data_IF_667276464692
#
_entry.id   IF_667276464692
#
_cell.length_a   1.000
_cell.length_b   1.000
_cell.length_c   1.000
_cell.angle_alpha   90.00
_cell.angle_beta   90.00
_cell.angle_gamma   90.00
#
_symmetry.space_group_name_H-M   'P 1'
#
loop_
_entity.id
_entity.type
_entity.pdbx_description
1 polymer ?
#
# COMPACT_ATOMS: atom_id res chain seq x y z
N UNK A 1 4.09 -45.27 -20.32
CA UNK A 1 5.31 -44.26 -21.14
C UNK A 1 4.63 -43.14 -20.95
N UNK A 2 5.58 -42.31 -19.96
CA UNK A 2 5.46 -40.53 -19.86
C UNK A 2 4.93 -39.85 -21.51
N UNK A 3 3.93 -39.40 -21.43
CA UNK A 3 3.60 -38.82 -22.84
C UNK A 3 4.37 -37.31 -22.43
N UNK A 4 5.49 -37.37 -23.29
CA UNK A 4 6.28 -36.35 -22.91
C UNK A 4 5.76 -34.65 -22.52
N UNK A 5 5.84 -33.84 -21.82
CA UNK A 5 5.97 -32.83 -21.23
C UNK A 5 5.74 -31.77 -22.74
N UNK A 6 5.07 -30.46 -22.81
CA UNK A 6 5.28 -29.82 -23.80
C UNK A 6 6.55 -29.16 -23.63
N UNK A 7 7.44 -28.93 -23.04
CA UNK A 7 8.63 -28.40 -23.10
C UNK A 7 9.76 -29.59 -23.52
N UNK A 8 9.47 -31.04 -23.08
CA UNK A 8 9.97 -32.02 -23.48
C UNK A 8 10.35 -32.10 -25.43
N UNK A 9 8.90 -31.95 -26.04
CA UNK A 9 8.61 -31.83 -27.45
C UNK A 9 9.08 -30.37 -28.08
N UNK A 10 9.38 -29.28 -27.00
CA UNK A 10 9.71 -28.31 -27.88
C UNK A 10 10.80 -27.83 -28.76
N UNK A 11 10.98 -28.07 -29.84
CA UNK A 11 12.35 -27.38 -30.70
C UNK A 11 12.79 -26.47 -29.78
N UNK A 12 14.64 -26.15 -29.85
CA UNK A 12 15.23 -24.82 -29.08
C UNK A 12 14.25 -23.78 -29.63
N UNK A 13 14.21 -23.68 -31.34
CA UNK A 13 13.95 -22.20 -32.03
C UNK A 13 12.38 -21.74 -31.38
N UNK A 14 11.85 -22.84 -31.30
CA UNK A 14 10.53 -22.18 -30.40
C UNK A 14 10.12 -21.95 -29.10
N UNK A 15 11.80 -22.39 -28.42
CA UNK A 15 11.61 -22.22 -26.66
C UNK A 15 12.87 -20.70 -26.96
N UNK A 16 13.70 -20.24 -27.87
CA UNK A 16 14.17 -19.13 -27.86
C UNK A 16 13.08 -17.99 -28.44
N UNK A 17 11.89 -18.58 -29.36
CA UNK A 17 10.96 -17.35 -29.45
C UNK A 17 10.33 -17.16 -28.11
N UNK A 18 9.81 -18.15 -27.03
CA UNK A 18 8.52 -17.87 -26.18
C UNK A 18 9.70 -17.11 -25.28
N UNK A 19 11.28 -17.47 -24.23
CA UNK A 19 12.05 -16.74 -23.92
C UNK A 19 11.99 -15.29 -24.23
N UNK A 20 12.49 -15.38 -25.67
CA UNK A 20 12.36 -13.56 -26.20
C UNK A 20 11.18 -12.58 -25.60
N UNK A 21 9.81 -13.29 -26.29
CA UNK A 21 8.61 -12.68 -25.57
C UNK A 21 8.46 -12.46 -24.53
N UNK A 22 8.89 -13.43 -23.57
CA UNK A 22 8.96 -13.45 -21.70
C UNK A 22 9.54 -12.52 -21.46
N UNK A 23 10.96 -12.07 -22.04
CA UNK A 23 11.52 -10.94 -22.10
C UNK A 23 11.16 -9.86 -22.09
N UNK A 24 10.85 -9.54 -23.55
CA UNK A 24 9.59 -8.48 -23.73
C UNK A 24 8.93 -8.01 -22.99
N UNK A 25 8.07 -9.00 -22.69
CA UNK A 25 7.28 -8.35 -22.02
C UNK A 25 7.42 -8.13 -20.54
N UNK A 26 8.15 -8.56 -19.48
CA UNK A 26 8.78 -8.22 -18.30
C UNK A 26 9.54 -6.85 -18.78
N UNK A 27 10.46 -6.72 -19.95
CA UNK A 27 10.79 -5.11 -20.20
C UNK A 27 9.44 -3.88 -19.72
N UNK A 28 8.65 -4.36 -20.70
CA UNK A 28 7.45 -3.82 -21.04
C UNK A 28 6.75 -2.98 -19.23
N UNK A 29 6.95 -4.06 -18.78
CA UNK A 29 6.01 -4.11 -17.34
C UNK A 29 7.14 -3.03 -16.62
N UNK A 30 8.76 -2.83 -16.88
CA UNK A 30 9.47 -2.29 -15.66
C UNK A 30 9.40 -0.79 -16.28
N UNK A 31 9.12 -0.92 -17.61
CA UNK A 31 9.15 0.55 -18.37
C UNK A 31 7.86 1.22 -17.66
N UNK A 32 6.44 0.38 -17.82
CA UNK A 32 5.07 1.03 -17.11
C UNK A 32 5.04 1.38 -16.17
N UNK A 33 6.29 0.71 -15.57
CA UNK A 33 6.24 1.27 -13.66
C UNK A 33 7.15 2.12 -14.06
N UNK A 34 8.29 2.50 -14.71
CA UNK A 34 9.24 3.76 -14.35
C UNK A 34 8.59 4.93 -14.82
N UNK A 35 7.82 4.87 -16.13
CA UNK A 35 6.92 5.80 -16.39
C UNK A 35 5.89 6.44 -16.47
N UNK A 36 5.03 4.99 -15.36
CA UNK A 36 3.74 6.01 -15.39
C UNK A 36 3.44 5.63 -13.67
N UNK A 37 4.03 4.91 -13.44
CA UNK A 37 3.65 4.74 -11.58
C UNK A 37 4.67 5.82 -10.80
N UNK A 38 3.99 6.36 -9.76
CA UNK A 38 4.82 7.24 -9.00
C UNK A 38 4.64 6.86 -8.01
N UNK A 39 6.14 7.23 -7.00
CA UNK A 39 6.44 6.53 -5.95
C UNK A 39 5.40 6.24 -5.00
N UNK A 40 6.05 4.81 -4.67
CA UNK A 40 4.71 3.37 -4.14
C UNK A 40 4.27 4.19 -2.55
N UNK A 41 4.81 4.97 -1.61
CA UNK A 41 4.35 6.12 -0.48
C UNK A 41 4.84 6.79 -0.75
N UNK A 42 3.90 7.84 0.05
CA UNK A 42 4.16 9.13 0.17
C UNK A 42 4.05 9.47 1.50
N UNK A 43 5.16 10.15 2.06
CA UNK A 43 4.62 11.04 3.64
C UNK A 43 4.27 12.51 3.86
N UNK A 44 3.53 12.36 5.32
CA UNK A 44 3.05 13.66 5.54
C UNK A 44 3.45 14.13 6.70
N UNK A 45 4.13 15.15 7.29
CA UNK A 45 4.77 15.41 8.35
C UNK A 45 3.64 16.66 8.98
N UNK A 46 3.23 16.41 10.18
CA UNK A 46 1.94 16.76 11.05
C UNK A 46 2.53 17.21 12.39
N UNK A 47 2.48 18.70 12.77
CA UNK A 47 2.71 19.32 13.98
C UNK A 47 1.12 18.91 14.44
N UNK A 48 1.16 18.47 15.58
CA UNK A 48 0.23 18.09 16.68
C UNK A 48 -0.64 19.35 17.15
N UNK A 49 -1.34 19.39 16.94
CA UNK A 49 -1.88 20.86 17.59
C UNK A 49 -2.80 20.89 19.70
N UNK A 50 -1.99 21.27 20.35
CA UNK A 50 -2.17 21.20 21.58
C UNK A 50 -3.44 22.17 21.85
N UNK A 51 -4.44 21.02 22.45
CA UNK A 51 -5.68 21.54 23.32
C UNK A 51 -5.61 21.21 24.88
N UNK A 52 -6.35 22.17 25.62
CA UNK A 52 -6.61 22.10 26.95
C UNK A 52 -7.72 21.56 27.06
N UNK A 53 -7.50 20.15 28.15
CA UNK A 53 -8.69 19.32 29.06
C UNK A 53 -8.83 19.96 30.36
N UNK A 54 -10.01 20.71 30.49
CA UNK A 54 -10.52 20.81 32.16
C UNK A 54 -10.61 19.83 32.90
N UNK A 55 -10.79 18.46 32.47
CA UNK A 55 -11.54 17.08 32.67
C UNK A 55 -10.40 16.43 33.11
N UNK A 56 -9.39 17.13 32.50
CA UNK A 56 -7.86 15.84 33.09
C UNK A 56 -8.05 14.67 32.69
N UNK A 57 -8.81 14.40 31.40
CA UNK A 57 -9.24 12.91 30.78
C UNK A 57 -10.24 12.13 31.69
N UNK A 58 -10.82 12.38 32.35
CA UNK A 58 -11.71 11.80 33.37
C UNK A 58 -13.43 12.18 32.22
N UNK A 59 -13.21 12.44 31.60
CA UNK A 59 -14.96 13.03 30.66
C UNK A 59 -14.57 12.11 29.20
N UNK A 60 -13.42 11.62 28.92
CA UNK A 60 -13.59 10.57 27.70
C UNK A 60 -13.93 11.20 26.59
N UNK A 61 -13.56 12.96 26.56
CA UNK A 61 -14.16 12.99 25.32
C UNK A 61 -13.27 13.65 24.16
N UNK A 62 -14.18 13.67 22.63
CA UNK A 62 -13.40 13.58 21.98
C UNK A 62 -12.89 14.77 21.15
N UNK A 63 -11.30 15.35 21.33
CA UNK A 63 -11.14 16.38 21.21
C UNK A 63 -11.02 16.53 19.42
N UNK A 64 -11.37 17.86 18.71
CA UNK A 64 -11.57 17.84 17.41
C UNK A 64 -11.38 18.89 16.98
N UNK A 65 -10.46 19.17 15.97
CA UNK A 65 -9.97 20.64 15.52
C UNK A 65 -11.39 21.42 14.44
N UNK A 66 -12.06 20.22 13.61
CA UNK A 66 -12.93 20.66 12.98
C UNK A 66 -14.45 19.61 12.88
N UNK A 67 -15.31 20.21 13.22
CA UNK A 67 -15.64 21.88 13.90
C UNK A 67 -15.05 22.01 15.08
N UNK A 68 -14.75 23.11 15.29
CA UNK A 68 -13.98 23.44 16.84
C UNK A 68 -14.64 23.08 18.32
N UNK A 69 -13.95 22.03 19.03
CA UNK A 69 -14.27 21.17 19.85
C UNK A 69 -13.17 20.91 20.70
N UNK A 70 -12.12 21.73 20.49
CA UNK A 70 -11.37 22.01 21.28
C UNK A 70 -10.06 23.27 22.13
N UNK A 71 -10.29 24.08 22.97
CA UNK A 71 -9.70 25.11 23.27
C UNK A 71 -8.05 25.12 22.83
N UNK A 72 -8.14 25.71 21.76
CA UNK A 72 -6.20 25.47 21.62
C UNK A 72 -5.39 26.42 21.83
N UNK A 73 -4.05 25.72 22.35
CA UNK A 73 -3.10 26.38 23.13
C UNK A 73 -2.08 26.69 22.14
N UNK A 74 -1.86 27.71 22.00
CA UNK A 74 -0.94 28.50 21.08
C UNK A 74 0.93 27.93 21.33
N UNK A 75 1.54 28.47 22.54
CA UNK A 75 2.65 28.10 22.96
C UNK A 75 2.55 27.42 24.10
N UNK A 76 3.13 26.50 24.63
CA UNK A 76 3.42 25.61 25.72
C UNK A 76 4.33 26.21 26.80
N UNK A 77 5.19 27.17 25.97
CA UNK A 77 5.74 27.97 27.06
C UNK A 77 5.24 29.17 27.52
N UNK A 78 3.45 29.49 27.62
CA UNK A 78 2.78 30.89 28.03
C UNK A 78 1.91 30.14 28.75
N UNK A 79 1.40 28.91 28.53
CA UNK A 79 0.33 27.88 29.29
C UNK A 79 1.51 27.58 30.41
N UNK A 80 0.25 28.30 31.79
CA UNK A 80 0.35 27.97 33.10
C UNK A 80 -0.38 26.33 33.86
N UNK A 81 -0.10 25.44 33.74
CA UNK A 81 -1.00 24.60 34.07
C UNK A 81 -1.90 24.71 35.24
N UNK A 82 -3.10 24.24 35.60
CA UNK A 82 -3.73 24.71 37.45
C UNK A 82 -3.36 23.46 37.75
N UNK A 83 -3.01 22.15 37.68
CA UNK A 83 -2.34 21.24 38.22
C UNK A 83 -1.01 20.60 38.47
N UNK A 84 -0.66 20.43 39.31
CA UNK A 84 1.05 19.77 38.99
C UNK A 84 1.01 18.42 38.24
N UNK A 85 -0.08 18.34 37.55
CA UNK A 85 -0.51 17.35 36.57
C UNK A 85 -0.71 17.83 35.20
N UNK A 86 0.20 17.49 34.00
CA UNK A 86 0.04 18.06 32.85
C UNK A 86 -1.25 17.45 31.42
N UNK A 87 -1.80 16.58 32.60
CA UNK A 87 -2.75 16.02 32.10
C UNK A 87 -4.01 16.41 31.67
N UNK A 88 -3.30 18.22 31.91
CA UNK A 88 -4.81 18.96 31.10
C UNK A 88 -4.16 19.55 29.55
N UNK A 89 -3.35 19.50 28.85
CA UNK A 89 -2.82 19.26 27.96
C UNK A 89 -2.94 17.99 26.63
N UNK A 90 -3.62 18.09 25.94
CA UNK A 90 -4.31 17.35 25.03
C UNK A 90 -3.53 17.35 23.29
N UNK A 91 -3.01 16.44 22.80
CA UNK A 91 -1.99 16.57 21.21
C UNK A 91 -3.54 16.29 20.29
N UNK A 92 -3.36 16.63 19.64
CA UNK A 92 -4.38 16.42 18.75
C UNK A 92 -3.86 16.21 17.21
N UNK A 93 -4.16 15.04 16.35
CA UNK A 93 -3.83 15.35 15.28
C UNK A 93 -5.02 14.53 14.30
N UNK A 94 -5.61 15.74 13.15
CA UNK A 94 -6.46 15.59 12.97
C UNK A 94 -6.33 15.28 11.24
N UNK A 95 -6.33 14.21 10.31
CA UNK A 95 -6.39 13.65 9.24
C UNK A 95 -8.15 13.89 8.48
N UNK A 96 -8.10 14.49 7.20
CA UNK A 96 -6.75 14.86 6.75
C UNK A 96 -6.28 16.18 7.32
N UNK A 97 -4.65 16.42 6.70
CA UNK A 97 -4.13 17.64 7.09
C UNK A 97 -4.93 18.89 7.15
N UNK A 98 -4.77 20.23 7.77
CA UNK A 98 -4.62 21.28 7.82
C UNK A 98 -4.11 21.63 6.90
N UNK A 99 -3.66 22.27 6.05
CA UNK A 99 -2.99 22.96 4.94
C UNK A 99 -2.62 24.14 6.02
N UNK A 100 -1.55 23.61 6.45
CA UNK A 100 -0.66 24.93 7.37
C UNK A 100 -0.19 25.92 6.07
N UNK A 101 -0.18 27.88 5.93
CA UNK A 101 -0.22 28.41 5.27
C UNK A 101 1.07 28.79 5.36
N UNK A 102 2.06 28.03 4.47
CA UNK A 102 3.28 28.54 5.21
C UNK A 102 3.94 29.72 5.25
N UNK A 103 3.23 30.71 4.32
CA UNK A 103 3.42 32.00 4.22
C UNK A 103 3.06 33.15 5.40
N UNK A 104 2.48 32.80 6.52
CA UNK A 104 2.00 32.90 7.78
C UNK A 104 3.84 33.16 8.28
N UNK A 105 3.88 34.78 8.59
CA UNK A 105 5.21 35.42 9.65
C UNK A 105 5.14 34.15 10.50
N UNK A 106 5.85 33.37 10.91
CA UNK A 106 6.54 32.94 11.60
C UNK A 106 6.84 31.26 11.26
N UNK A 107 6.43 30.53 10.32
CA UNK A 107 6.58 29.36 10.32
C UNK A 107 7.91 28.54 10.20
N UNK A 108 9.01 28.88 10.71
CA UNK A 108 10.29 28.79 10.69
C UNK A 108 10.84 29.05 11.84
N UNK A 109 10.39 29.21 12.97
CA UNK A 109 10.77 29.04 14.03
C UNK A 109 10.58 27.95 15.25
N UNK A 110 11.64 27.45 15.47
CA UNK A 110 11.86 26.03 16.02
C UNK A 110 11.44 26.45 17.46
N UNK A 111 10.12 25.55 17.45
CA UNK A 111 9.17 25.20 18.87
C UNK A 111 9.61 24.37 19.11
N UNK A 112 10.24 24.51 20.56
CA UNK A 112 10.78 23.69 21.29
C UNK A 112 9.61 22.59 22.30
N UNK A 113 8.64 22.78 21.72
CA UNK A 113 7.15 22.11 22.57
C UNK A 113 5.83 21.39 21.56
N UNK A 114 6.43 21.27 20.59
CA UNK A 114 5.19 20.37 19.22
C UNK A 114 5.52 19.26 19.30
N UNK A 115 4.62 18.08 19.15
CA UNK A 115 5.33 16.92 19.04
C UNK A 115 5.18 16.82 17.24
N UNK A 116 5.56 15.96 16.60
CA UNK A 116 5.69 15.88 15.13
C UNK A 116 4.69 14.52 14.59
N UNK A 117 4.09 14.08 13.98
CA UNK A 117 3.46 12.66 13.84
C UNK A 117 3.91 12.54 11.83
N UNK A 118 4.92 11.39 11.97
CA UNK A 118 4.86 11.46 9.94
C UNK A 118 3.71 10.20 9.92
N UNK A 119 3.06 10.41 8.84
CA UNK A 119 2.16 9.76 8.20
C UNK A 119 2.60 9.28 7.05
N UNK A 120 2.58 7.71 7.07
CA UNK A 120 2.91 7.06 5.60
C UNK A 120 1.90 6.53 5.21
N UNK A 121 1.41 7.12 3.78
CA UNK A 121 0.28 6.42 2.87
C UNK A 121 0.61 6.03 1.59
N UNK A 122 -0.23 4.95 1.13
CA UNK A 122 0.31 4.43 -0.06
C UNK A 122 -0.10 5.84 -1.16
N UNK A 123 0.31 5.79 -2.07
CA UNK A 123 -0.03 6.92 -3.12
C UNK A 123 -0.74 6.69 -3.99
N UNK A 124 -1.55 7.15 -3.82
CA UNK A 124 -3.04 6.88 -4.81
C UNK A 124 -2.67 6.68 -6.36
N UNK A 125 -1.76 7.21 -6.82
CA UNK A 125 -1.93 7.13 -8.41
C UNK A 125 -0.88 5.78 -8.53
N UNK A 126 0.05 5.59 -7.46
CA UNK A 126 0.92 4.04 -7.11
C UNK A 126 -0.32 2.75 -7.57
N UNK A 127 -1.17 2.81 -6.38
CA UNK A 127 -2.20 2.15 -5.86
C UNK A 127 -2.93 1.79 -7.46
N UNK A 128 -3.52 3.12 -7.87
CA UNK A 128 -4.03 2.82 -9.05
C UNK A 128 -3.89 2.10 -10.19
N UNK A 129 -2.42 2.54 -10.47
CA UNK A 129 -1.37 1.76 -11.49
C UNK A 129 -1.30 0.04 -11.11
N UNK A 130 -1.05 -0.01 -9.84
CA UNK A 130 -0.85 -1.24 -9.48
C UNK A 130 -2.64 -2.03 -9.51
N UNK A 131 -3.38 -1.64 -9.37
CA UNK A 131 -4.54 -2.26 -9.25
C UNK A 131 -5.00 -2.67 -11.04
N UNK A 132 -4.25 -1.82 -11.83
CA UNK A 132 -4.61 -2.07 -13.20
C UNK A 132 -3.45 -2.96 -13.86
N UNK A 133 -2.56 -3.39 -13.11
CA UNK A 133 -1.77 -4.48 -13.56
C UNK A 133 -2.67 -6.00 -13.05
N UNK A 134 -2.74 -5.59 -11.74
CA UNK A 134 -3.61 -6.93 -11.24
C UNK A 134 -4.62 -7.39 -12.10
N UNK A 135 -5.70 -6.13 -12.20
CA UNK A 135 -6.64 -6.72 -13.45
C UNK A 135 -6.52 -7.12 -14.63
N UNK A 136 -5.64 -6.87 -15.23
CA UNK A 136 -5.09 -7.18 -16.23
C UNK A 136 -4.26 -8.41 -16.57
N UNK A 137 -3.91 -9.01 -15.46
CA UNK A 137 -2.73 -9.90 -15.28
C UNK A 137 -3.66 -11.20 -14.68
N UNK A 138 -4.65 -11.32 -13.79
CA UNK A 138 -5.50 -12.12 -13.12
C UNK A 138 -6.29 -12.50 -14.35
N UNK A 139 -6.92 -12.11 -15.30
CA UNK A 139 -7.86 -13.00 -16.53
C UNK A 139 -6.81 -13.86 -17.12
N UNK A 140 -5.90 -13.21 -17.19
CA UNK A 140 -4.48 -13.92 -18.09
C UNK A 140 -4.32 -15.54 -17.29
N UNK A 141 -3.49 -15.12 -15.80
CA UNK A 141 -3.50 -16.13 -15.09
C UNK A 141 -4.17 -17.27 -14.79
N UNK A 142 -5.80 -16.99 -14.71
CA UNK A 142 -6.71 -17.60 -14.87
C UNK A 142 -6.92 -18.41 -15.87
N UNK A 143 -7.00 -18.05 -16.81
CA UNK A 143 -7.22 -18.89 -18.12
C UNK A 143 -6.06 -20.06 -18.37
N UNK A 144 -4.86 -19.20 -18.11
CA UNK A 144 -3.76 -20.46 -18.41
C UNK A 144 -3.45 -21.43 -17.40
N UNK A 145 -4.54 -21.27 -15.61
CA UNK A 145 -4.49 -22.20 -15.13
C UNK A 145 -5.84 -23.03 -15.32
N UNK A 146 -7.09 -22.30 -16.05
CA UNK A 146 -7.64 -23.34 -16.45
C UNK A 146 -7.78 -24.45 -17.51
N UNK A 147 -6.87 -23.82 -18.67
CA UNK A 147 -6.01 -24.44 -19.49
C UNK A 147 -5.19 -25.60 -19.32
N UNK A 148 -4.53 -25.26 -18.41
CA UNK A 148 -3.78 -26.24 -17.73
C UNK A 148 -4.09 -27.36 -17.22
N UNK A 149 -4.84 -27.48 -16.71
CA UNK A 149 -6.13 -28.15 -15.45
C UNK A 149 -6.71 -29.42 -17.31
N UNK A 150 -7.54 -28.52 -17.79
CA UNK A 150 -8.58 -28.88 -18.57
C UNK A 150 -7.56 -29.97 -19.49
N UNK A 151 -6.02 -29.84 -19.89
CA UNK A 151 -5.54 -29.99 -20.21
C UNK A 151 -4.84 -31.51 -19.47
N UNK A 152 -4.55 -31.94 -18.30
CA UNK A 152 -4.13 -32.54 -17.33
C UNK A 152 -5.30 -33.71 -17.15
N UNK A 153 -6.59 -33.42 -17.21
CA UNK A 153 -7.86 -33.94 -17.09
C UNK A 153 -8.21 -35.15 -18.68
N UNK A 154 -7.59 -34.27 -19.46
CA UNK A 154 -7.65 -35.41 -20.42
C UNK A 154 -6.42 -36.43 -20.98
N UNK A 155 -6.15 -36.57 -19.60
CA UNK A 155 -4.69 -37.46 -19.94
C UNK A 155 -5.45 -38.73 -19.08
N UNK A 156 -5.38 -39.72 -19.48
CA UNK A 156 -5.75 -41.42 -19.16
C UNK A 156 -4.88 -41.75 -17.69
N UNK A 157 -4.29 -40.78 -17.19
CA UNK A 157 -3.44 -40.77 -15.84
C UNK A 157 -3.81 -39.87 -14.86
N UNK A 158 -3.85 -40.58 -13.69
CA UNK A 158 -4.11 -39.31 -12.44
C UNK A 158 -2.74 -38.38 -12.75
N UNK A 159 -2.96 -37.60 -12.17
CA UNK A 159 -1.75 -36.19 -12.35
C UNK A 159 -0.52 -36.57 -11.15
N UNK A 160 0.80 -36.34 -11.68
CA UNK A 160 1.92 -36.74 -10.99
C UNK A 160 1.77 -35.55 -9.88
N UNK A 161 2.84 -35.82 -9.01
CA UNK A 161 2.82 -34.78 -7.83
C UNK A 161 3.53 -33.35 -8.24
N UNK A 162 4.13 -33.45 -9.34
CA UNK A 162 4.72 -32.27 -9.59
C UNK A 162 3.66 -31.06 -10.39
N UNK A 163 2.91 -31.86 -11.36
CA UNK A 163 1.66 -31.18 -12.10
C UNK A 163 0.89 -30.65 -11.03
N UNK A 164 0.24 -31.30 -9.78
CA UNK A 164 -0.12 -30.92 -8.68
C UNK A 164 1.00 -29.27 -8.16
N UNK A 165 2.11 -29.61 -7.95
CA UNK A 165 2.84 -28.40 -7.24
C UNK A 165 2.52 -26.89 -8.21
N UNK A 166 2.60 -27.03 -9.34
CA UNK A 166 2.82 -26.73 -10.08
C UNK A 166 0.95 -25.63 -10.08
N UNK A 167 0.00 -26.43 -10.27
CA UNK A 167 -1.07 -26.03 -9.92
C UNK A 167 -1.71 -25.42 -8.74
N UNK A 168 -0.71 -26.02 -7.96
CA UNK A 168 -0.68 -25.18 -6.15
C UNK A 168 -0.16 -23.63 -6.60
N UNK A 169 0.94 -23.87 -7.10
CA UNK A 169 1.66 -22.66 -7.81
C UNK A 169 0.78 -21.53 -7.99
N UNK A 170 0.31 -21.83 -9.47
CA UNK A 170 -0.75 -21.19 -10.11
C UNK A 170 -1.92 -20.66 -9.61
N UNK A 171 -2.73 -21.49 -8.33
CA UNK A 171 -3.67 -21.03 -7.92
C UNK A 171 -3.53 -20.19 -6.28
N UNK A 172 -2.33 -19.88 -5.94
CA UNK A 172 -1.76 -19.06 -5.11
C UNK A 172 -1.67 -17.94 -5.68
N UNK A 173 -0.69 -18.09 -7.28
CA UNK A 173 -0.64 -16.76 -7.88
C UNK A 173 -2.10 -16.15 -8.10
N UNK A 174 -2.68 -16.70 -8.78
CA UNK A 174 -4.52 -15.95 -8.61
C UNK A 174 -4.61 -15.36 -7.93
N UNK A 175 -4.35 -16.24 -6.31
CA UNK A 175 -5.04 -15.35 -5.49
C UNK A 175 -4.53 -14.11 -5.06
N UNK A 176 -2.93 -14.07 -4.85
CA UNK A 176 -2.50 -12.81 -5.30
C UNK A 176 -2.51 -11.44 -5.85
N UNK A 177 -2.94 -12.35 -7.28
CA UNK A 177 -3.34 -11.25 -8.07
C UNK A 177 -4.96 -10.46 -8.09
N UNK A 178 -5.68 -11.73 -7.42
CA UNK A 178 -7.19 -10.85 -7.15
C UNK A 178 -7.20 -10.22 -5.95
N UNK A 179 -6.58 -10.59 -4.51
CA UNK A 179 -6.95 -9.76 -4.03
C UNK A 179 -5.99 -8.04 -3.71
#
# INVERSE_FOLDING_TARGET
AMVGTVVENLSNRKLLYILAALLITQIAFFLVGAWYAPVPSTSMEYEMIKCKDETRGESGKWFHIRPRHCDVIGDLSSYTPTSFDLREIVFVAQMPHMSVNRKSPNCQIGKVTSLRVVTIHQNGGFTQIWLWLKTLVFPVVAAAIWWYWNRIEKLARKPILLEKAIMTLGISLAVLDCK
#
